data_IF_902535604378
#
_entry.id   IF_902535604378
#
_cell.length_a   1.000
_cell.length_b   1.000
_cell.length_c   1.000
_cell.angle_alpha   90.00
_cell.angle_beta   90.00
_cell.angle_gamma   90.00
#
_symmetry.space_group_name_H-M   'P 1'
#
loop_
_entity.id
_entity.type
_entity.pdbx_description
1 polymer ?
#
# COMPACT_ATOMS: atom_id res chain seq x y z
N UNK A 1 4.65 -3.16 -0.99
CA UNK A 1 4.86 -2.08 -1.99
C UNK A 1 5.64 -0.52 -1.19
N UNK A 2 4.98 -0.20 0.29
CA UNK A 2 5.94 1.09 1.09
C UNK A 2 7.49 1.24 0.52
N UNK A 3 8.28 0.46 0.69
CA UNK A 3 9.32 0.37 0.69
C UNK A 3 10.00 0.64 -0.53
N UNK A 4 9.71 0.00 -1.57
CA UNK A 4 10.55 0.70 -2.71
C UNK A 4 10.41 2.08 -3.40
N UNK A 5 8.90 2.78 -2.92
CA UNK A 5 9.18 3.64 -2.83
C UNK A 5 9.26 4.55 -1.93
N UNK A 6 9.45 4.44 -0.60
CA UNK A 6 10.06 5.04 0.84
C UNK A 6 11.72 5.72 0.78
N UNK A 7 11.97 4.37 0.01
CA UNK A 7 13.86 5.01 -0.36
C UNK A 7 14.21 6.10 -1.20
N UNK A 8 13.03 6.64 -1.80
CA UNK A 8 13.79 7.64 -2.58
C UNK A 8 13.56 9.11 -1.66
N UNK A 9 12.60 8.93 -0.70
CA UNK A 9 12.54 10.50 0.33
C UNK A 9 14.13 10.36 0.80
N UNK A 10 15.01 9.42 1.29
CA UNK A 10 16.35 10.05 1.65
C UNK A 10 17.29 10.79 0.56
N UNK A 11 16.62 11.28 -0.74
CA UNK A 11 18.09 11.81 -1.34
C UNK A 11 17.39 13.33 -1.87
N UNK A 12 16.44 13.59 -1.48
CA UNK A 12 15.92 14.99 -1.93
C UNK A 12 15.13 15.75 -1.10
N UNK A 13 16.19 16.36 -0.17
CA UNK A 13 15.48 17.63 0.77
C UNK A 13 16.44 18.54 0.50
N UNK A 14 15.96 19.23 -0.26
CA UNK A 14 16.57 20.69 -0.55
C UNK A 14 15.39 21.73 -1.08
N UNK A 15 14.44 22.47 -0.17
CA UNK A 15 14.14 23.86 -0.59
C UNK A 15 13.25 24.38 -1.54
N UNK A 16 11.75 24.63 -1.29
CA UNK A 16 11.35 26.06 -1.86
C UNK A 16 9.88 25.85 -1.12
N UNK A 17 10.25 27.67 -0.15
CA UNK A 17 9.05 28.13 0.29
C UNK A 17 7.86 28.89 -0.09
N UNK A 18 6.91 28.65 -0.45
CA UNK A 18 6.07 30.49 -0.38
C UNK A 18 4.72 29.50 -0.17
N UNK A 19 4.07 30.55 0.79
CA UNK A 19 3.69 31.47 1.31
C UNK A 19 1.77 31.52 0.71
N UNK A 20 0.87 31.19 1.79
CA UNK A 20 -0.35 32.03 1.33
C UNK A 20 -0.93 32.07 2.71
N UNK A 21 -1.78 33.37 2.81
CA UNK A 21 -2.46 33.56 3.70
C UNK A 21 -3.80 33.15 4.01
N UNK A 22 -4.31 33.42 5.13
CA UNK A 22 -5.77 32.99 5.89
C UNK A 22 -6.57 34.22 6.00
N UNK A 23 -7.59 33.39 5.57
CA UNK A 23 -9.16 34.28 5.92
C UNK A 23 -10.02 33.80 6.90
N UNK A 24 -10.34 34.29 7.39
CA UNK A 24 -11.35 33.97 8.03
C UNK A 24 -12.56 34.60 7.78
N UNK A 25 -13.71 33.61 7.59
CA UNK A 25 -15.31 34.01 7.90
C UNK A 25 -16.04 33.23 8.91
N UNK A 26 -16.32 34.18 10.07
CA UNK A 26 -17.08 33.67 10.85
C UNK A 26 -18.71 34.29 10.43
N UNK A 27 -19.72 33.08 10.30
CA UNK A 27 -21.72 33.42 11.26
C UNK A 27 -22.33 32.59 11.21
N UNK A 28 -22.74 33.17 12.52
CA UNK A 28 -23.76 32.72 13.58
C UNK A 28 -25.13 32.37 12.61
N UNK A 29 -26.11 31.14 12.82
CA UNK A 29 -27.20 31.11 11.94
C UNK A 29 -28.03 29.83 13.13
N UNK A 30 -29.02 30.81 13.68
CA UNK A 30 -29.93 30.32 14.24
C UNK A 30 -30.55 28.61 14.17
N UNK A 31 -31.34 27.98 14.92
CA UNK A 31 -31.79 26.50 15.23
C UNK A 31 -32.85 26.62 15.26
N UNK A 32 -33.51 26.00 13.99
CA UNK A 32 -35.03 25.82 14.21
C UNK A 32 -35.27 24.31 13.93
N UNK A 33 -35.36 23.55 15.41
CA UNK A 33 -36.18 22.57 16.01
C UNK A 33 -37.54 22.12 15.36
N UNK A 34 -37.56 21.15 13.94
CA UNK A 34 -38.10 20.72 14.15
C UNK A 34 -38.33 18.60 14.38
N UNK A 35 -38.51 18.33 14.53
CA UNK A 35 -38.71 16.96 15.12
C UNK A 35 -39.40 15.95 13.79
N UNK A 36 -38.22 15.52 13.27
CA UNK A 36 -38.52 14.46 11.77
C UNK A 36 -38.25 13.30 12.82
N UNK A 37 -38.77 12.26 13.23
CA UNK A 37 -38.59 10.79 13.42
C UNK A 37 -38.03 10.13 12.24
N UNK A 38 -36.26 10.62 12.47
CA UNK A 38 -35.26 10.08 11.22
C UNK A 38 -35.27 8.62 11.67
N UNK A 39 -36.29 7.53 11.04
CA UNK A 39 -35.89 6.54 10.44
C UNK A 39 -34.33 6.15 9.88
N UNK A 40 -33.10 5.54 10.97
CA UNK A 40 -32.21 5.40 10.78
C UNK A 40 -32.60 4.08 9.67
N UNK A 41 -31.83 4.46 8.61
CA UNK A 41 -31.29 3.45 7.73
C UNK A 41 -30.71 2.07 8.63
N UNK A 42 -31.12 0.86 8.18
CA UNK A 42 -31.01 -0.22 8.79
C UNK A 42 -29.97 -1.03 8.14
N UNK A 43 -28.23 -0.78 9.09
CA UNK A 43 -27.33 -0.94 8.29
C UNK A 43 -27.37 -2.12 7.91
N UNK A 44 -26.80 -1.99 6.34
CA UNK A 44 -26.68 -3.16 5.49
C UNK A 44 -25.72 -4.34 6.03
N UNK A 45 -25.62 -5.72 6.64
CA UNK A 45 -24.29 -6.30 7.13
C UNK A 45 -23.26 -6.46 6.13
N UNK A 46 -21.99 -5.10 6.60
CA UNK A 46 -20.61 -5.28 5.98
C UNK A 46 -21.01 -6.59 5.44
N UNK A 47 -21.02 -6.48 4.11
CA UNK A 47 -20.60 -7.85 2.81
C UNK A 47 -18.84 -8.30 3.67
N UNK A 48 -18.40 -9.97 3.75
CA UNK A 48 -17.43 -10.56 4.13
C UNK A 48 -16.59 -9.98 2.60
N UNK A 49 -15.43 -9.15 2.75
CA UNK A 49 -14.57 -9.40 1.26
C UNK A 49 -13.99 -10.27 1.11
N UNK A 50 -13.87 -11.34 0.66
CA UNK A 50 -13.61 -12.21 -0.06
C UNK A 50 -12.12 -12.13 -0.82
N UNK A 51 -10.55 -12.19 -0.29
CA UNK A 51 -9.40 -12.02 -0.99
C UNK A 51 -9.80 -13.23 -1.78
N UNK A 52 -9.03 -12.97 -3.19
CA UNK A 52 -8.85 -13.78 -3.78
C UNK A 52 -7.17 -14.57 -3.95
N UNK A 53 -6.63 -15.61 -3.39
CA UNK A 53 -5.48 -15.77 -3.73
C UNK A 53 -4.74 -16.11 -4.76
N UNK A 54 -3.89 -15.42 -4.88
CA UNK A 54 -3.16 -15.08 -6.01
C UNK A 54 -1.81 -14.70 -6.61
N UNK A 55 -1.12 -15.13 -7.22
CA UNK A 55 0.00 -14.35 -8.07
C UNK A 55 -0.23 -13.83 -9.53
N UNK A 56 0.60 -12.46 -9.21
CA UNK A 56 0.36 -11.49 -9.94
C UNK A 56 2.31 -10.88 -10.89
N UNK A 57 2.21 -10.77 -11.72
CA UNK A 57 3.17 -9.52 -12.34
C UNK A 57 2.39 -8.73 -12.97
N UNK A 58 3.31 -7.60 -12.87
CA UNK A 58 3.49 -6.25 -12.86
C UNK A 58 4.63 -6.28 -13.83
N UNK A 59 4.30 -5.60 -15.04
CA UNK A 59 5.45 -4.80 -15.89
C UNK A 59 5.71 -3.57 -15.46
N UNK A 60 6.95 -2.97 -14.89
CA UNK A 60 7.10 -1.26 -14.34
C UNK A 60 7.75 -0.78 -15.53
N UNK A 61 7.59 0.70 -15.59
CA UNK A 61 8.32 1.51 -16.36
C UNK A 61 8.08 2.90 -15.79
N UNK A 62 8.70 3.65 -16.26
CA UNK A 62 9.12 5.52 -16.04
C UNK A 62 7.60 6.05 -16.50
N UNK A 63 6.97 6.96 -16.10
CA UNK A 63 6.12 8.05 -17.00
C UNK A 63 7.03 8.79 -17.25
N UNK A 64 6.73 9.42 -18.73
CA UNK A 64 7.69 10.85 -19.12
C UNK A 64 6.50 11.92 -18.65
N UNK A 65 7.18 12.40 -17.96
CA UNK A 65 6.94 14.14 -17.77
C UNK A 65 6.67 15.28 -18.87
N UNK A 66 5.99 15.81 -19.31
CA UNK A 66 5.72 16.92 -20.10
C UNK A 66 6.80 17.79 -19.56
N UNK A 67 7.96 18.31 -20.59
CA UNK A 67 8.43 19.29 -20.29
C UNK A 67 9.86 18.94 -19.07
N UNK A 68 10.16 17.68 -18.87
CA UNK A 68 11.23 17.59 -18.39
C UNK A 68 12.52 17.71 -19.45
N UNK A 69 13.59 17.80 -18.69
CA UNK A 69 14.85 18.01 -19.89
C UNK A 69 15.51 16.79 -20.04
N UNK A 70 15.67 16.53 -18.65
CA UNK A 70 16.28 14.86 -18.75
C UNK A 70 15.68 14.03 -17.81
N UNK A 71 14.95 12.80 -18.82
CA UNK A 71 14.15 11.73 -18.27
C UNK A 71 15.00 10.30 -17.43
N UNK A 72 15.65 10.21 -16.55
CA UNK A 72 15.77 8.88 -16.08
C UNK A 72 14.87 7.84 -15.89
N UNK A 73 15.26 6.76 -17.39
CA UNK A 73 14.30 6.09 -17.46
C UNK A 73 14.85 4.79 -16.49
N UNK A 74 13.34 3.75 -15.64
CA UNK A 74 13.44 3.14 -15.05
C UNK A 74 12.59 2.22 -15.63
N UNK A 75 12.87 0.63 -15.95
CA UNK A 75 11.90 -0.60 -16.15
C UNK A 75 12.04 -1.72 -15.50
N UNK A 76 10.85 -2.43 -15.64
CA UNK A 76 11.24 -3.70 -14.50
C UNK A 76 10.17 -4.62 -14.14
N UNK A 77 10.02 -5.39 -13.29
CA UNK A 77 9.06 -6.19 -12.74
C UNK A 77 8.64 -6.21 -10.94
N UNK A 78 7.35 -6.25 -11.22
CA UNK A 78 6.91 -6.41 -9.71
C UNK A 78 6.32 -8.10 -9.57
N UNK A 79 6.55 -8.98 -9.16
CA UNK A 79 6.16 -10.30 -9.06
C UNK A 79 5.32 -10.28 -7.34
N UNK A 80 3.93 -10.36 -6.95
CA UNK A 80 3.73 -10.05 -6.05
C UNK A 80 2.47 -11.58 -6.24
N UNK A 81 2.87 -12.16 -4.65
CA UNK A 81 1.95 -13.32 -4.19
C UNK A 81 1.23 -12.94 -2.70
N UNK A 82 -0.05 -13.13 -2.95
CA UNK A 82 -1.24 -13.22 -1.70
C UNK A 82 -1.53 -14.58 -1.59
N UNK A 83 -1.17 -15.46 -0.17
CA UNK A 83 -1.12 -16.85 -0.11
C UNK A 83 -2.39 -16.77 1.03
N UNK A 84 -3.28 -17.66 0.47
CA UNK A 84 -3.70 -18.17 1.95
C UNK A 84 -3.76 -19.12 2.50
N UNK A 85 -2.45 -19.14 3.95
CA UNK A 85 -2.44 -20.33 4.51
C UNK A 85 -2.44 -21.00 6.06
N UNK A 86 -4.24 -21.16 5.85
CA UNK A 86 -5.06 -21.36 6.37
C UNK A 86 -5.08 -20.36 8.00
N UNK A 87 -3.81 -20.51 8.53
CA UNK A 87 -4.10 -19.66 9.78
C UNK A 87 -3.25 -18.27 9.62
N UNK A 88 -3.18 -18.11 8.84
CA UNK A 88 -2.85 -16.75 8.08
C UNK A 88 -2.78 -16.28 6.85
N UNK A 89 -2.09 -15.06 6.36
CA UNK A 89 -1.99 -14.79 4.99
C UNK A 89 -0.10 -14.51 4.97
N UNK A 90 0.24 -15.12 3.81
CA UNK A 90 1.23 -14.84 3.57
C UNK A 90 1.65 -13.95 1.96
N UNK A 91 2.34 -12.71 2.34
CA UNK A 91 2.27 -11.91 1.54
C UNK A 91 4.15 -12.10 1.02
N UNK A 92 4.93 -12.34 -0.52
CA UNK A 92 5.74 -12.32 -1.33
C UNK A 92 5.65 -11.73 -2.20
N UNK A 93 6.77 -10.67 -2.08
CA UNK A 93 6.77 -9.38 -3.35
C UNK A 93 8.58 -9.59 -3.42
N UNK A 94 8.25 -9.58 -5.06
CA UNK A 94 9.92 -8.93 -5.15
C UNK A 94 9.85 -8.22 -6.64
N UNK A 95 10.25 -6.90 -6.68
CA UNK A 95 10.31 -6.02 -7.30
C UNK A 95 11.97 -6.26 -8.17
N UNK A 96 11.96 -5.87 -9.61
CA UNK A 96 13.30 -5.85 -9.92
C UNK A 96 13.46 -4.50 -10.78
N UNK A 97 14.08 -3.77 -10.75
CA UNK A 97 14.32 -2.43 -11.49
C UNK A 97 15.66 -2.18 -12.28
N UNK A 98 15.82 -2.00 -13.58
CA UNK A 98 16.88 -1.20 -14.30
C UNK A 98 16.68 0.28 -14.50
N UNK A 99 17.70 1.09 -13.91
CA UNK A 99 17.69 2.94 -13.92
C UNK A 99 18.58 3.28 -15.42
N UNK A 100 18.08 3.47 -16.42
CA UNK A 100 19.18 4.37 -17.08
C UNK A 100 19.48 5.91 -17.06
N UNK A 101 20.41 6.17 -17.45
CA UNK A 101 20.72 7.39 -17.90
C UNK A 101 20.52 7.86 -19.26
N UNK A 102 20.28 9.92 -18.94
CA UNK A 102 20.11 10.13 -20.30
C UNK A 102 20.96 9.72 -21.51
N UNK A 103 22.31 9.12 -21.30
CA UNK A 103 23.60 9.08 -21.88
C UNK A 103 24.00 7.83 -22.44
N UNK A 104 24.23 7.70 -23.90
CA UNK A 104 24.12 5.96 -23.90
C UNK A 104 25.36 5.47 -22.89
N UNK A 105 26.39 6.28 -22.10
CA UNK A 105 27.74 5.66 -21.83
C UNK A 105 27.59 5.21 -20.26
N UNK A 106 26.36 5.77 -19.93
CA UNK A 106 25.94 5.45 -18.11
C UNK A 106 25.88 4.01 -18.14
N UNK A 107 26.16 3.50 -17.34
CA UNK A 107 25.98 2.08 -16.65
C UNK A 107 24.74 1.68 -16.25
N UNK A 108 23.95 1.13 -16.63
CA UNK A 108 22.73 0.72 -15.83
C UNK A 108 22.59 0.20 -14.60
N UNK A 109 21.96 1.05 -13.40
CA UNK A 109 22.05 0.67 -12.18
C UNK A 109 20.96 -0.19 -11.94
N UNK A 110 21.21 -1.90 -11.53
CA UNK A 110 20.32 -2.32 -11.21
C UNK A 110 19.46 -2.34 -9.60
N UNK A 111 18.65 -2.23 -9.35
CA UNK A 111 17.79 -2.41 -8.18
C UNK A 111 16.59 -3.30 -8.06
N UNK A 112 17.07 -4.47 -6.77
CA UNK A 112 16.37 -5.47 -6.13
C UNK A 112 15.71 -5.40 -5.21
N UNK A 113 14.64 -5.50 -4.77
CA UNK A 113 13.66 -5.63 -3.22
C UNK A 113 12.97 -7.02 -3.17
N UNK A 114 13.10 -7.74 -1.91
CA UNK A 114 12.57 -8.92 -1.55
C UNK A 114 11.87 -8.24 -0.60
N UNK A 115 10.54 -9.37 -0.32
CA UNK A 115 9.79 -9.31 0.84
C UNK A 115 8.77 -10.17 0.80
N UNK A 116 8.92 -10.99 2.21
CA UNK A 116 8.51 -12.12 2.57
C UNK A 116 7.41 -11.73 3.90
N UNK A 117 6.09 -11.55 3.92
CA UNK A 117 5.43 -11.42 5.33
C UNK A 117 4.80 -12.44 5.67
N UNK A 118 4.34 -12.96 6.72
CA UNK A 118 2.70 -13.73 7.28
C UNK A 118 2.69 -12.84 8.04
N UNK A 119 0.66 -13.33 8.30
CA UNK A 119 0.01 -12.14 9.40
C UNK A 119 -1.04 -13.43 9.57
N UNK A 120 -1.01 -13.51 10.51
CA UNK A 120 -2.54 -14.44 11.52
C UNK A 120 -3.90 -13.77 11.06
N UNK A 121 -4.67 -14.73 10.73
CA UNK A 121 -5.59 -14.23 10.35
C UNK A 121 -6.58 -13.02 11.19
N UNK A 122 -6.48 -13.12 12.47
CA UNK A 122 -7.27 -12.36 13.50
C UNK A 122 -6.07 -10.76 13.46
N UNK A 123 -5.21 -10.34 12.73
CA UNK A 123 -4.74 -9.60 12.58
C UNK A 123 -3.68 -9.36 13.59
N UNK A 124 -3.32 -10.22 14.18
CA UNK A 124 -2.56 -9.99 16.02
C UNK A 124 -1.20 -10.74 15.68
N UNK A 125 -0.74 -11.32 15.09
CA UNK A 125 0.49 -11.67 14.82
C UNK A 125 1.25 -11.37 13.29
N UNK A 126 2.31 -10.76 13.18
CA UNK A 126 3.02 -10.60 11.96
C UNK A 126 4.66 -10.90 11.91
N UNK A 127 4.90 -11.49 11.15
CA UNK A 127 6.30 -11.44 11.24
C UNK A 127 6.66 -11.20 9.40
N UNK A 128 8.13 -10.53 9.40
CA UNK A 128 8.58 -10.13 8.63
C UNK A 128 9.93 -9.97 7.67
N UNK A 129 10.33 -10.05 6.46
CA UNK A 129 12.00 -10.04 6.28
C UNK A 129 11.84 -9.75 4.94
N UNK A 130 12.10 -8.63 4.78
CA UNK A 130 12.95 -7.48 3.33
C UNK A 130 14.60 -7.67 3.03
N UNK A 131 15.24 -7.96 2.03
CA UNK A 131 16.30 -7.56 1.46
C UNK A 131 16.05 -6.59 0.05
N UNK A 132 17.34 -5.88 0.54
CA UNK A 132 17.52 -4.66 -0.97
C UNK A 132 18.91 -5.71 -1.35
N UNK A 133 19.09 -5.27 -2.66
CA UNK A 133 20.18 -5.27 -3.63
C UNK A 133 20.08 -3.99 -4.55
N UNK A 134 21.61 -3.76 -4.81
CA UNK A 134 21.84 -2.66 -5.54
C UNK A 134 23.01 -3.55 -6.85
N UNK A 135 22.80 -3.27 -7.81
CA UNK A 135 23.99 -3.77 -8.72
C UNK A 135 24.49 -5.36 -8.71
N UNK A 136 23.37 -6.11 -7.71
CA UNK A 136 23.84 -7.45 -7.10
C UNK A 136 24.55 -7.49 -5.88
N UNK A 137 24.81 -6.26 -5.12
CA UNK A 137 25.12 -6.26 -4.15
C UNK A 137 24.38 -6.53 -3.34
N UNK A 138 24.30 -7.13 -1.97
CA UNK A 138 23.41 -7.14 -0.87
C UNK A 138 23.40 -5.69 0.05
N UNK A 139 22.49 -4.93 0.01
CA UNK A 139 22.22 -3.53 0.72
C UNK A 139 21.39 -3.72 1.88
N UNK A 140 20.52 -3.15 2.31
CA UNK A 140 19.48 -3.52 3.82
C UNK A 140 18.67 -4.38 4.05
N UNK A 141 18.82 -5.25 5.01
CA UNK A 141 17.86 -6.03 5.57
C UNK A 141 17.17 -5.81 6.61
N UNK A 142 15.80 -6.24 6.79
CA UNK A 142 15.05 -6.50 8.26
C UNK A 142 14.32 -7.16 8.31
N UNK A 143 14.28 -7.69 9.68
CA UNK A 143 13.60 -9.25 10.16
C UNK A 143 13.22 -9.01 11.30
N UNK A 144 11.61 -9.27 11.68
CA UNK A 144 11.51 -9.45 13.20
C UNK A 144 9.92 -9.96 13.09
N UNK A 145 9.28 -9.30 13.94
CA UNK A 145 7.87 -10.20 14.48
C UNK A 145 7.46 -8.84 15.39
N UNK A 146 6.20 -9.16 15.03
CA UNK A 146 5.20 -7.99 15.52
C UNK A 146 3.87 -8.71 16.08
N UNK A 147 3.43 -8.25 17.77
CA UNK A 147 2.26 -8.58 18.10
C UNK A 147 1.19 -7.91 18.43
N UNK A 148 0.00 -7.96 18.63
CA UNK A 148 -1.08 -6.69 19.06
C UNK A 148 -2.02 -7.69 19.77
N UNK A 149 -2.26 -7.22 21.07
CA UNK A 149 -3.05 -8.18 21.84
C UNK A 149 -4.64 -7.23 21.60
N UNK A 150 -5.05 -7.97 22.49
CA UNK A 150 -7.12 -7.39 22.05
C UNK A 150 -7.35 -6.23 23.19
N UNK A 151 -6.26 -6.39 23.64
CA UNK A 151 -6.02 -4.22 24.78
C UNK A 151 -5.84 -3.22 23.29
N UNK A 152 -5.30 -3.77 22.19
CA UNK A 152 -4.97 -2.96 20.99
C UNK A 152 -3.97 -2.37 21.36
N UNK A 153 -2.84 -2.78 22.12
CA UNK A 153 -1.36 -2.82 22.91
C UNK A 153 -0.37 -3.76 21.67
N UNK A 154 0.77 -3.26 21.61
CA UNK A 154 1.41 -3.85 20.89
C UNK A 154 3.12 -3.83 20.68
N UNK A 155 3.53 -4.99 20.55
CA UNK A 155 5.24 -4.92 20.63
C UNK A 155 5.62 -5.85 19.13
N UNK A 156 6.91 -5.02 18.75
CA UNK A 156 7.52 -5.59 17.88
C UNK A 156 9.26 -5.51 18.27
N UNK A 157 9.16 -7.25 17.81
CA UNK A 157 10.74 -7.36 18.04
C UNK A 157 11.67 -7.26 16.76
N UNK A 158 12.46 -6.58 17.11
CA UNK A 158 13.63 -6.57 15.52
C UNK A 158 14.72 -7.53 15.85
N UNK A 159 14.71 -8.19 14.85
CA UNK A 159 15.92 -9.63 14.99
C UNK A 159 17.33 -8.62 13.70
N UNK A 160 16.72 -8.00 13.09
CA UNK A 160 17.76 -6.54 11.86
C UNK A 160 17.20 -5.38 11.83
N UNK A 161 18.37 -4.68 11.10
CA UNK A 161 19.58 -4.60 11.29
C UNK A 161 19.92 -4.60 12.62
N UNK A 162 19.71 -4.49 13.60
CA UNK A 162 19.95 -4.68 14.79
C UNK A 162 18.85 -4.92 15.85
N UNK A 163 19.16 -5.85 16.68
CA UNK A 163 17.92 -6.39 17.88
C UNK A 163 17.88 -5.42 18.75
N UNK A 164 16.58 -5.28 18.62
CA UNK A 164 15.74 -4.45 19.64
C UNK A 164 14.30 -4.98 19.95
N UNK A 165 13.16 -4.66 20.65
CA UNK A 165 12.36 -4.60 21.42
C UNK A 165 11.37 -2.92 21.55
N UNK A 166 10.46 -2.84 20.34
CA UNK A 166 9.46 -1.65 20.81
C UNK A 166 8.18 -1.65 21.04
N UNK A 167 7.79 -1.20 22.04
CA UNK A 167 6.14 -1.11 22.20
C UNK A 167 5.35 -0.44 20.39
N UNK A 168 4.45 -1.24 20.24
CA UNK A 168 3.94 -0.09 19.39
C UNK A 168 2.10 0.10 20.11
N UNK A 169 2.18 1.64 19.81
CA UNK A 169 1.04 2.58 20.38
C UNK A 169 -0.59 1.55 20.38
N UNK A 170 -1.21 2.19 21.07
CA UNK A 170 -2.59 1.35 20.48
C UNK A 170 -3.37 1.84 18.94
N UNK A 171 -4.02 1.08 19.11
CA UNK A 171 -4.76 0.98 17.80
C UNK A 171 -3.62 0.74 16.52
N UNK A 172 -2.71 0.45 16.21
CA UNK A 172 -1.80 0.25 15.41
C UNK A 172 -2.38 -1.34 14.73
N UNK A 173 -2.72 -0.77 13.44
CA UNK A 173 -2.91 -2.15 12.15
C UNK A 173 -1.75 -2.78 11.94
N UNK A 174 -1.71 -3.94 11.27
CA UNK A 174 -0.90 -5.35 10.57
C UNK A 174 -1.22 -4.53 9.03
N UNK A 175 -0.30 -5.12 8.34
CA UNK A 175 -0.34 -4.78 6.78
C UNK A 175 -1.62 -5.70 5.93
N UNK A 176 -1.56 -6.56 6.40
CA UNK A 176 -2.83 -7.54 5.65
C UNK A 176 -4.10 -7.06 6.44
N UNK A 177 -4.20 -6.97 7.47
CA UNK A 177 -5.57 -6.14 8.54
C UNK A 177 -6.25 -5.15 7.62
N UNK A 178 -5.19 -4.19 7.11
CA UNK A 178 -4.82 -2.79 7.12
C UNK A 178 -5.79 -3.10 5.62
N UNK A 179 -5.28 -4.05 4.44
CA UNK A 179 -5.51 -4.16 3.58
C UNK A 179 -7.22 -4.36 3.29
N UNK A 180 -7.10 -5.62 4.11
CA UNK A 180 -8.76 -6.00 4.32
C UNK A 180 -9.60 -5.27 4.96
N UNK A 181 -9.45 -4.09 5.68
CA UNK A 181 -9.91 -2.77 6.44
C UNK A 181 -10.28 -1.81 5.04
N UNK A 182 -9.30 -2.11 3.91
CA UNK A 182 -9.50 -0.60 3.21
C UNK A 182 -10.40 -1.26 2.02
N UNK A 183 -10.65 -2.95 1.75
CA UNK A 183 -11.26 -3.37 0.95
C UNK A 183 -12.25 -3.64 1.57
N UNK A 184 -13.12 -3.54 2.90
CA UNK A 184 -13.64 -3.35 3.73
C UNK A 184 -14.70 -2.40 3.53
N UNK A 185 -13.56 -0.92 3.68
CA UNK A 185 -14.24 0.55 3.67
C UNK A 185 -14.97 0.95 2.41
N UNK A 186 -13.97 0.11 1.17
CA UNK A 186 -14.28 0.09 -0.25
C UNK A 186 -15.74 -0.35 -0.58
N UNK A 187 -16.28 -1.90 -0.32
CA UNK A 187 -17.26 -2.37 -0.15
C UNK A 187 -18.91 -1.87 0.44
N UNK A 188 -18.05 -1.24 1.70
CA UNK A 188 -19.43 -0.02 2.18
C UNK A 188 -19.50 1.04 1.76
N UNK A 189 -19.08 1.72 1.15
CA UNK A 189 -18.71 3.02 0.49
C UNK A 189 -18.23 4.21 0.94
N UNK A 190 -16.90 4.00 2.40
CA UNK A 190 -16.60 4.30 2.47
C UNK A 190 -15.99 5.24 1.81
N UNK A 191 -15.39 6.90 1.80
CA UNK A 191 -15.03 7.19 0.75
C UNK A 191 -13.40 7.84 1.11
N UNK A 192 -13.08 7.41 2.25
CA UNK A 192 -11.84 7.87 3.60
C UNK A 192 -11.43 6.88 4.42
N UNK A 193 -10.17 6.50 4.21
CA UNK A 193 -9.85 5.48 5.53
C UNK A 193 -8.33 6.17 5.78
N UNK A 194 -8.44 6.68 7.69
CA UNK A 194 -6.98 6.67 7.98
C UNK A 194 -6.50 5.79 8.96
N UNK A 195 -5.42 5.26 9.40
CA UNK A 195 -5.02 4.15 9.76
C UNK A 195 -3.16 4.54 10.00
N UNK A 196 -2.96 3.87 11.80
CA UNK A 196 -1.49 3.86 11.87
C UNK A 196 -1.38 1.97 11.73
N UNK A 197 -0.22 1.78 10.49
CA UNK A 197 -0.09 1.04 10.60
C UNK A 197 1.95 0.33 10.66
N UNK A 198 2.36 -0.61 11.32
CA UNK A 198 3.27 -1.32 11.60
C UNK A 198 3.59 -2.09 10.36
N UNK A 199 4.54 -1.79 9.14
CA UNK A 199 4.85 -2.48 8.45
C UNK A 199 6.46 -3.64 8.28
N UNK A 200 7.60 -3.31 9.33
CA UNK A 200 8.55 -3.26 10.07
C UNK A 200 9.27 -3.27 8.87
N UNK A 201 9.25 -3.23 7.44
CA UNK A 201 10.34 -3.20 6.05
C UNK A 201 10.53 -1.77 5.44
N UNK A 202 9.91 -0.63 6.15
CA UNK A 202 10.10 0.76 6.03
C UNK A 202 10.83 1.29 7.83
N UNK A 203 10.22 1.13 8.39
CA UNK A 203 10.60 2.05 9.73
C UNK A 203 10.48 0.85 11.08
N UNK A 204 10.92 0.99 11.96
CA UNK A 204 10.30 0.10 13.31
C UNK A 204 9.81 0.95 14.04
N UNK A 205 9.13 2.17 13.77
CA UNK A 205 8.10 2.52 13.84
C UNK A 205 6.47 2.63 13.08
N UNK A 206 5.44 2.51 13.48
CA UNK A 206 4.04 2.65 12.60
C UNK A 206 4.21 3.80 12.26
N UNK A 207 3.27 3.81 10.65
CA UNK A 207 3.40 4.64 10.00
C UNK A 207 1.94 5.27 9.56
N UNK A 208 1.85 6.34 9.32
CA UNK A 208 0.13 7.05 9.16
C UNK A 208 -0.11 6.86 7.49
N UNK A 209 -1.13 5.73 7.33
CA UNK A 209 -1.69 5.90 6.06
C UNK A 209 -3.15 6.30 5.42
N UNK A 210 -3.36 7.41 4.82
CA UNK A 210 -4.39 7.80 4.68
C UNK A 210 -4.58 7.33 2.94
N UNK A 211 -5.95 6.89 2.78
CA UNK A 211 -6.49 6.15 1.75
C UNK A 211 -7.99 7.28 1.08
N UNK A 212 -7.71 7.48 0.00
CA UNK A 212 -8.91 8.06 -0.58
C UNK A 212 -9.77 6.75 -1.73
N UNK A 213 -10.90 6.52 -1.19
CA UNK A 213 -11.59 5.93 -2.04
C UNK A 213 -12.75 6.07 -3.01
N UNK A 214 -12.60 5.73 -4.40
CA UNK A 214 -13.08 6.32 -5.27
C UNK A 214 -14.43 5.34 -5.37
N UNK A 215 -15.30 5.91 -6.39
CA UNK A 215 -16.64 4.36 -6.58
C UNK A 215 -16.02 3.48 -7.61
N UNK A 216 -16.79 2.26 -7.06
CA UNK A 216 -16.66 1.32 -8.03
C UNK A 216 -17.02 1.14 -9.58
N UNK A 217 -16.41 0.47 -9.89
CA UNK A 217 -16.89 0.39 -11.86
C UNK A 217 -16.93 -1.16 -11.64
N UNK A 218 -17.60 -1.43 -12.86
CA UNK A 218 -17.25 -2.87 -13.54
C UNK A 218 -16.83 -2.41 -15.07
N UNK A 219 -16.04 -3.37 -15.55
CA UNK A 219 -15.18 -3.00 -16.92
C UNK A 219 -14.30 -1.87 -16.86
N UNK A 220 -13.65 -2.03 -15.79
CA UNK A 220 -12.75 -0.82 -16.09
C UNK A 220 -11.83 -0.60 -17.03
N UNK A 221 -11.30 -1.80 -17.30
CA UNK A 221 -10.17 -1.81 -18.87
C UNK A 221 -10.57 -3.18 -19.54
N UNK A 222 -10.10 -2.75 -20.55
CA UNK A 222 -9.95 -4.94 -21.79
C UNK A 222 -8.82 -5.66 -20.79
N UNK A 223 -8.26 -5.24 -19.68
CA UNK A 223 -7.66 -5.92 -18.59
C UNK A 223 -8.98 -7.28 -18.23
N UNK A 224 -10.48 -6.53 -18.17
CA UNK A 224 -11.00 -7.72 -17.84
C UNK A 224 -11.60 -8.98 -18.90
N UNK A 225 -11.10 -8.55 -19.94
CA UNK A 225 -11.36 -9.32 -20.60
C UNK A 225 -10.29 -10.47 -20.78
N UNK A 226 -8.84 -9.88 -20.46
CA UNK A 226 -7.67 -10.88 -20.39
C UNK A 226 -7.38 -11.79 -19.15
N UNK A 227 -8.42 -11.38 -18.22
CA UNK A 227 -8.25 -11.61 -17.10
C UNK A 227 -9.62 -12.47 -16.45
N UNK A 228 -10.01 -13.53 -16.96
CA UNK A 228 -10.93 -14.17 -16.48
C UNK A 228 -12.14 -13.68 -14.89
N UNK A 229 -10.89 -13.72 -14.43
CA UNK A 229 -11.61 -13.84 -12.47
C UNK A 229 -11.51 -12.53 -12.27
N UNK A 230 -11.51 -11.16 -12.99
CA UNK A 230 -11.63 -10.20 -13.03
C UNK A 230 -12.99 -9.86 -13.54
N UNK A 231 -13.20 -10.31 -14.65
CA UNK A 231 -14.43 -10.30 -16.13
C UNK A 231 -15.61 -10.01 -14.81
N UNK A 232 -16.27 -10.11 -13.40
CA UNK A 232 -17.46 -10.00 -12.90
C UNK A 232 -16.89 -9.25 -11.89
N UNK A 233 -15.69 -8.65 -11.64
CA UNK A 233 -15.70 -7.97 -9.75
C UNK A 233 -15.56 -6.61 -10.40
N UNK A 234 -15.48 -6.19 -9.03
CA UNK A 234 -15.93 -4.30 -9.53
C UNK A 234 -14.40 -3.74 -8.81
N UNK A 235 -13.63 -2.59 -9.75
CA UNK A 235 -12.73 -2.35 -9.54
C UNK A 235 -12.62 -0.81 -8.96
N UNK A 236 -11.98 -0.16 -8.39
CA UNK A 236 -12.03 1.11 -8.13
C UNK A 236 -10.86 2.02 -7.82
N UNK A 237 -10.31 3.43 -7.88
CA UNK A 237 -9.34 3.96 -8.01
C UNK A 237 -9.14 4.37 -6.27
N UNK A 238 -8.17 4.17 -5.35
CA UNK A 238 -7.46 4.10 -4.35
C UNK A 238 -6.34 4.68 -4.20
N UNK A 239 -6.37 6.32 -3.84
CA UNK A 239 -5.19 7.48 -3.64
C UNK A 239 -4.69 6.94 -2.26
N UNK A 240 -3.50 6.70 -1.96
CA UNK A 240 -2.61 6.38 -0.51
C UNK A 240 -1.84 7.23 -0.37
N UNK A 241 -1.88 7.96 0.88
CA UNK A 241 -0.34 8.70 0.97
C UNK A 241 -0.47 8.33 2.41
N UNK A 242 1.47 8.30 2.40
CA UNK A 242 1.97 7.46 3.69
C UNK A 242 3.15 8.43 4.41
N UNK A 243 3.05 8.69 5.88
CA UNK A 243 3.23 9.34 6.44
C UNK A 243 4.15 8.75 7.77
N UNK A 244 5.54 9.11 7.31
CA UNK A 244 6.36 8.22 8.62
C UNK A 244 7.09 8.91 9.43
N UNK A 245 6.96 10.42 9.12
CA UNK A 245 7.22 11.34 10.38
C UNK A 245 6.11 12.77 10.03
N UNK A 246 5.07 12.56 10.23
CA UNK A 246 4.36 13.71 10.01
C UNK A 246 5.05 15.21 10.01
N UNK A 247 6.09 15.81 10.11
CA UNK A 247 5.97 16.75 10.26
C UNK A 247 5.05 17.82 9.83
N UNK A 248 5.55 19.67 10.49
CA UNK A 248 4.88 20.29 10.91
C UNK A 248 3.71 20.73 9.73
N UNK A 249 4.03 20.66 8.31
CA UNK A 249 3.79 20.69 6.91
C UNK A 249 2.78 20.24 6.52
N UNK A 250 2.60 18.25 7.39
CA UNK A 250 1.55 17.48 7.15
C UNK A 250 1.45 16.81 5.55
N UNK A 251 2.87 17.11 4.91
CA UNK A 251 2.64 16.63 3.62
C UNK A 251 3.51 14.76 3.79
N UNK A 252 2.68 14.16 2.97
CA UNK A 252 3.25 12.51 2.52
C UNK A 252 4.55 12.32 2.31
N UNK A 253 4.90 11.52 2.93
CA UNK A 253 6.84 11.15 2.19
C UNK A 253 6.78 10.72 1.22
N UNK A 254 5.74 9.85 0.37
CA UNK A 254 4.94 9.08 -0.82
C UNK A 254 4.04 9.02 -0.98
N UNK A 255 3.22 8.91 -2.02
CA UNK A 255 1.90 8.62 -2.50
C UNK A 255 1.90 7.53 -3.66
N UNK A 256 0.77 6.73 -3.39
CA UNK A 256 0.64 5.69 -4.34
C UNK A 256 -0.87 5.76 -4.82
N UNK A 257 -1.21 5.68 -6.15
CA UNK A 257 -2.82 5.30 -6.60
C UNK A 257 -2.79 3.71 -7.02
N UNK A 258 -3.70 3.33 -6.76
CA UNK A 258 -3.96 2.12 -7.12
C UNK A 258 -5.31 1.94 -7.79
N UNK A 259 -4.96 1.32 -9.12
CA UNK A 259 -6.98 0.63 -9.45
C UNK A 259 -6.72 -1.01 -8.79
N UNK A 260 -7.58 -1.04 -7.36
CA UNK A 260 -7.76 -1.83 -6.79
C UNK A 260 -9.48 -3.20 -6.90
N UNK A 261 -9.33 -4.25 -7.58
CA UNK A 261 -10.14 -4.93 -7.61
C UNK A 261 -10.96 -5.44 -6.13
N UNK A 262 -12.28 -5.53 -6.05
CA UNK A 262 -13.27 -6.10 -4.52
C UNK A 262 -12.58 -7.34 -3.98
N UNK A 263 -12.02 -8.18 -5.40
CA UNK A 263 -11.08 -9.19 -4.98
C UNK A 263 -9.69 -8.94 -4.28
N UNK A 264 -9.26 -7.94 -4.24
CA UNK A 264 -7.82 -7.23 -3.73
C UNK A 264 -6.67 -7.51 -4.84
N UNK A 265 -7.09 -7.73 -6.14
CA UNK A 265 -6.22 -7.88 -6.91
C UNK A 265 -5.99 -6.22 -7.39
N UNK A 266 -4.55 -6.07 -7.54
CA UNK A 266 -4.29 -4.82 -8.41
C UNK A 266 -4.10 -4.72 -9.70
N UNK A 267 -5.51 -4.14 -10.55
CA UNK A 267 -4.61 -3.62 -11.80
C UNK A 267 -4.07 -3.12 -12.78
N UNK A 268 -4.00 -1.93 -11.49
CA UNK A 268 -2.96 -0.81 -12.20
C UNK A 268 -2.55 0.14 -11.15
N UNK A 269 -0.92 0.48 -11.29
CA UNK A 269 -0.23 1.39 -9.86
C UNK A 269 0.46 2.23 -10.60
N UNK A 270 -0.34 3.49 -9.89
CA UNK A 270 1.06 4.45 -9.90
C UNK A 270 1.85 5.27 -8.75
N UNK A 271 3.29 5.08 -8.92
CA UNK A 271 3.73 5.52 -7.77
C UNK A 271 5.32 6.27 -8.33
N UNK A 272 6.06 6.74 -7.37
CA UNK A 272 7.06 7.73 -7.50
C UNK A 272 8.29 6.46 -7.03
N UNK A 273 9.00 6.32 -7.64
CA UNK A 273 10.29 5.93 -7.00
C UNK A 273 11.60 6.53 -7.50
N UNK A 274 12.39 6.88 -6.35
CA UNK A 274 13.40 7.49 -6.04
C UNK A 274 13.35 8.86 -6.72
N UNK A 275 12.32 9.58 -6.80
CA UNK A 275 11.83 10.84 -7.54
C UNK A 275 11.42 10.65 -8.93
N UNK A 276 11.42 9.17 -9.43
CA UNK A 276 11.26 9.14 -10.87
C UNK A 276 9.66 7.95 -10.65
N UNK A 277 8.50 9.06 -11.88
CA UNK A 277 7.36 8.85 -11.48
C UNK A 277 7.18 7.19 -12.28
N UNK A 278 6.48 6.12 -11.62
CA UNK A 278 6.61 4.89 -12.31
C UNK A 278 4.94 4.50 -12.35
N UNK A 279 4.65 3.70 -13.51
CA UNK A 279 2.92 3.07 -13.57
C UNK A 279 3.60 1.69 -13.82
N UNK A 280 2.65 0.80 -13.14
CA UNK A 280 2.62 -0.85 -13.10
C UNK A 280 1.72 -0.97 -13.84
N UNK A 281 1.68 -1.90 -14.57
CA UNK A 281 0.23 -2.83 -15.03
C UNK A 281 0.19 -4.13 -14.83
N UNK A 282 -1.00 -4.48 -14.88
CA UNK A 282 -0.96 -5.93 -14.62
C UNK A 282 -0.84 -6.50 -16.11
N UNK A 283 0.00 -7.72 -15.87
CA UNK A 283 0.74 -8.67 -17.32
C UNK A 283 -0.06 -9.86 -17.30
N UNK A 284 0.25 -10.55 -15.64
CA UNK A 284 -0.38 -11.82 -15.72
C UNK A 284 -0.44 -12.00 -14.36
N UNK A 285 -1.84 -13.09 -14.46
CA UNK A 285 -2.63 -12.97 -12.90
C UNK A 285 -3.20 -14.96 -13.02
N UNK A 286 -2.71 -15.44 -11.94
CA UNK A 286 -2.30 -16.55 -11.76
C UNK A 286 -3.29 -16.87 -10.43
N UNK A 287 -4.31 -17.09 -10.34
CA UNK A 287 -5.27 -18.09 -9.39
C UNK A 287 -4.90 -18.87 -8.84
N UNK A 288 -4.70 -18.52 -7.40
CA UNK A 288 -4.51 -19.96 -6.61
C UNK A 288 -5.39 -20.28 -6.15
N UNK A 289 -5.59 -22.02 -5.83
CA UNK A 289 -6.34 -22.97 -4.92
C UNK A 289 -6.41 -22.12 -3.38
N UNK A 290 -7.61 -22.10 -3.06
CA UNK A 290 -7.90 -22.44 -1.90
C UNK A 290 -6.82 -23.63 -1.09
N UNK A 291 -6.19 -23.32 -0.08
CA UNK A 291 -5.53 -24.85 0.56
C UNK A 291 -6.77 -25.49 1.02
N UNK A 292 -6.74 -26.61 0.97
CA UNK A 292 -7.63 -27.46 2.01
C UNK A 292 -7.25 -27.56 3.42
N UNK A 293 -7.99 -26.62 4.40
CA UNK A 293 -7.49 -26.27 5.28
C UNK A 293 -8.04 -27.43 6.42
N UNK A 294 -7.45 -28.04 7.07
CA UNK A 294 -7.98 -29.45 7.38
C UNK A 294 -8.48 -28.46 8.77
N UNK A 295 -9.87 -29.09 9.10
CA UNK A 295 -10.21 -28.22 9.87
C UNK A 295 -9.25 -29.08 11.40
N UNK A 296 -9.61 -27.72 12.23
CA UNK A 296 -8.59 -27.93 13.93
C UNK A 296 -9.26 -29.18 14.84
#
# INVERSE_FOLDING_TARGET
MARAVAMAVRLGNSSIRQGIRRSIFRRLGLAILLGGTFMLPAGRPAAAVEVLPHKAIYILHSRQVPGAEETVTADGMLIFEWIDTCDGWSINQRAKLRLGGGDEDEEEAGFEWRQITWESKDGRRYRYQSEEFRNGERGDQRRGEASVESSGKGAVTTALPTRGRHELPAGVMLPTAHSLRLLQAAASGEGFLSANVFDGTVSDEPITITAALGPGTLHWHDQDKQFPALAKVQSRPVDLAFFLNPGPEGLPDFEQSLQVYDNGVIGKMVFSFAGIPMEGDLRQLDVSSKEKCKAP
#
